data_IF_649880753301
#
_entry.id   IF_649880753301
#
_cell.length_a   1.000
_cell.length_b   1.000
_cell.length_c   1.000
_cell.angle_alpha   90.00
_cell.angle_beta   90.00
_cell.angle_gamma   90.00
#
_symmetry.space_group_name_H-M   'P 1'
#
loop_
_entity.id
_entity.type
_entity.pdbx_description
1 polymer ?
#
# COMPACT_ATOMS: atom_id res chain seq x y z
N UNK A 1 -27.28 54.13 19.22
CA UNK A 1 -25.98 53.78 20.02
C UNK A 1 -25.54 51.73 19.59
N UNK A 2 -26.89 51.33 19.54
CA UNK A 2 -26.97 50.03 19.84
C UNK A 2 -26.69 49.61 18.35
N UNK A 3 -26.48 49.67 17.45
CA UNK A 3 -26.37 49.09 16.20
C UNK A 3 -24.73 49.26 15.72
N UNK A 4 -24.31 50.34 16.44
CA UNK A 4 -22.55 50.72 16.37
C UNK A 4 -22.09 49.15 16.94
N UNK A 5 -22.43 49.17 18.00
CA UNK A 5 -21.93 48.22 19.10
C UNK A 5 -22.30 46.57 18.54
N UNK A 6 -23.54 46.60 17.91
CA UNK A 6 -23.03 45.42 17.59
C UNK A 6 -22.54 44.95 16.38
N UNK A 7 -22.26 45.90 15.17
CA UNK A 7 -21.37 46.13 14.10
C UNK A 7 -20.15 45.62 14.51
N UNK A 8 -19.43 47.06 15.75
CA UNK A 8 -18.13 46.26 16.28
C UNK A 8 -17.77 45.48 17.09
N UNK A 9 -19.07 44.60 17.99
CA UNK A 9 -18.58 42.73 17.73
C UNK A 9 -18.89 42.55 16.88
N UNK A 10 -19.49 42.22 15.76
CA UNK A 10 -19.66 41.04 14.55
C UNK A 10 -18.59 41.49 14.10
N UNK A 11 -17.81 42.90 13.66
CA UNK A 11 -16.50 42.90 13.15
C UNK A 11 -15.61 41.98 14.37
N UNK A 12 -15.43 42.53 15.18
CA UNK A 12 -14.13 41.75 15.75
C UNK A 12 -14.33 40.57 15.92
N UNK A 13 -15.46 39.52 16.08
CA UNK A 13 -15.67 38.45 15.96
C UNK A 13 -14.88 37.98 14.28
N UNK A 14 -15.54 38.59 13.13
CA UNK A 14 -15.07 38.41 11.99
C UNK A 14 -13.56 38.33 11.95
N UNK A 15 -12.93 39.31 12.45
CA UNK A 15 -11.41 39.71 13.11
C UNK A 15 -10.90 38.64 13.36
N UNK A 16 -11.76 38.32 14.73
CA UNK A 16 -10.64 36.79 15.46
C UNK A 16 -10.85 35.71 14.69
N UNK A 17 -11.76 35.35 14.05
CA UNK A 17 -12.03 33.96 12.92
C UNK A 17 -10.76 34.53 11.91
N UNK A 18 -10.57 35.42 11.35
CA UNK A 18 -9.96 35.66 10.70
C UNK A 18 -8.43 35.50 10.62
N UNK A 19 -7.95 35.99 11.84
CA UNK A 19 -6.45 35.95 12.65
C UNK A 19 -6.67 34.48 12.65
N UNK A 20 -7.23 33.88 13.18
CA UNK A 20 -7.14 32.15 13.66
C UNK A 20 -6.76 31.52 12.18
N UNK A 21 -7.51 31.76 11.04
CA UNK A 21 -7.73 31.53 9.72
C UNK A 21 -5.75 32.02 9.19
N UNK A 22 -5.55 33.02 9.43
CA UNK A 22 -4.13 33.90 9.52
C UNK A 22 -3.15 32.84 9.87
N UNK A 23 -3.35 32.53 11.19
CA UNK A 23 -1.87 31.25 11.97
C UNK A 23 -2.52 30.13 11.62
N UNK A 24 -3.56 29.77 10.87
CA UNK A 24 -3.14 28.61 10.03
C UNK A 24 -2.40 28.61 9.15
N UNK A 25 -2.86 29.51 8.21
CA UNK A 25 -1.90 29.51 6.99
C UNK A 25 -0.18 29.90 7.11
N UNK A 26 0.08 30.71 8.53
CA UNK A 26 1.28 30.93 9.00
C UNK A 26 2.07 29.55 9.56
N UNK A 27 1.23 28.43 9.81
CA UNK A 27 2.10 27.29 10.35
C UNK A 27 1.45 26.24 9.62
N UNK A 28 1.04 26.41 8.07
CA UNK A 28 0.97 25.77 6.83
C UNK A 28 2.26 25.17 6.34
N UNK A 29 3.28 26.06 6.47
CA UNK A 29 4.98 25.88 5.95
C UNK A 29 4.91 24.75 7.02
N UNK A 30 4.90 24.81 7.83
CA UNK A 30 5.57 23.80 8.85
C UNK A 30 4.99 22.55 8.74
N UNK A 31 3.45 22.30 8.33
CA UNK A 31 2.59 21.15 8.45
C UNK A 31 3.24 20.64 6.75
N UNK A 32 3.55 21.89 5.79
CA UNK A 32 4.02 21.31 4.10
C UNK A 32 5.37 20.51 4.69
N UNK A 33 6.07 20.99 5.08
CA UNK A 33 7.58 20.24 5.74
C UNK A 33 7.35 18.84 6.36
N UNK A 34 6.48 18.75 7.49
CA UNK A 34 6.67 17.87 8.21
C UNK A 34 5.60 16.83 7.28
N UNK A 35 4.41 16.96 6.42
CA UNK A 35 4.64 16.06 5.66
C UNK A 35 5.53 15.55 4.17
N UNK A 36 6.04 16.54 3.73
CA UNK A 36 7.04 16.07 2.75
C UNK A 36 8.25 15.34 3.93
N UNK A 37 8.96 15.14 4.59
CA UNK A 37 9.37 14.33 5.79
C UNK A 37 9.16 13.15 5.60
N UNK A 38 7.26 12.77 5.75
CA UNK A 38 6.72 11.96 5.87
C UNK A 38 6.96 11.22 4.55
N UNK A 39 6.34 11.56 3.85
CA UNK A 39 6.15 11.37 2.01
C UNK A 39 8.05 10.89 1.68
N UNK A 40 9.26 11.52 2.28
CA UNK A 40 10.66 11.16 1.49
C UNK A 40 10.76 9.60 2.45
N UNK A 41 10.24 9.99 3.86
CA UNK A 41 10.01 8.41 4.52
C UNK A 41 9.67 7.07 3.89
N UNK A 42 8.42 7.42 3.43
CA UNK A 42 7.01 6.52 2.92
C UNK A 42 7.94 5.98 1.83
N UNK A 43 8.54 7.03 1.14
CA UNK A 43 9.17 6.68 -0.66
C UNK A 43 10.23 5.54 -0.29
N UNK A 44 11.30 5.69 0.54
CA UNK A 44 12.88 5.10 1.43
C UNK A 44 11.96 3.65 1.72
N UNK A 45 10.35 3.57 2.51
CA UNK A 45 10.58 2.56 2.59
C UNK A 45 9.57 1.80 1.81
N UNK A 46 9.08 1.80 0.74
CA UNK A 46 8.82 1.78 -0.34
C UNK A 46 9.51 1.15 -1.09
N UNK A 47 10.99 1.91 -1.55
CA UNK A 47 12.16 0.88 -2.12
C UNK A 47 12.73 -0.16 -1.54
N UNK A 48 12.88 0.28 0.02
CA UNK A 48 13.49 -1.04 0.42
C UNK A 48 12.83 -2.25 0.43
N UNK A 49 11.21 -2.08 0.53
CA UNK A 49 10.32 -3.10 0.00
C UNK A 49 10.44 -3.94 -1.19
N UNK A 50 10.26 -2.80 -2.35
CA UNK A 50 9.99 -3.25 -3.53
C UNK A 50 11.72 -4.01 -3.53
N UNK A 51 12.63 -3.78 -3.37
CA UNK A 51 14.40 -4.52 -3.44
C UNK A 51 14.18 -5.80 -2.94
N UNK A 52 13.52 -6.30 -1.65
CA UNK A 52 13.39 -7.30 -1.12
C UNK A 52 12.27 -8.10 -2.06
N UNK A 53 10.74 -7.31 -3.07
CA UNK A 53 9.94 -8.53 -3.44
C UNK A 53 10.32 -8.70 -4.76
N UNK A 54 11.12 -8.00 -5.45
CA UNK A 54 11.17 -7.91 -7.23
C UNK A 54 11.39 -9.48 -7.56
N UNK A 55 12.61 -9.74 -6.75
CA UNK A 55 12.80 -11.62 -7.26
C UNK A 55 11.75 -12.57 -6.23
N UNK A 56 10.90 -12.20 -5.68
CA UNK A 56 10.49 -13.25 -4.67
C UNK A 56 9.11 -13.95 -5.27
N UNK A 57 8.76 -13.06 -5.74
CA UNK A 57 7.32 -12.70 -6.49
C UNK A 57 7.05 -13.88 -7.33
N UNK A 58 7.96 -14.25 -7.86
CA UNK A 58 7.83 -15.02 -9.44
C UNK A 58 8.54 -16.23 -8.95
N UNK A 59 9.17 -16.52 -7.72
CA UNK A 59 9.83 -17.96 -7.58
C UNK A 59 8.72 -19.11 -6.93
N UNK A 60 8.60 -20.09 -6.94
CA UNK A 60 8.73 -21.49 -6.45
C UNK A 60 8.58 -21.15 -4.88
N UNK A 61 7.45 -21.21 -3.82
CA UNK A 61 7.71 -20.84 -2.44
C UNK A 61 7.97 -22.12 -1.69
N UNK A 62 8.42 -23.32 -2.99
CA UNK A 62 8.61 -24.59 -2.22
C UNK A 62 10.16 -24.78 -2.14
N UNK A 63 11.36 -24.76 -2.75
CA UNK A 63 12.07 -24.46 -3.67
C UNK A 63 13.03 -23.31 -3.40
N UNK A 64 12.46 -22.46 -3.88
CA UNK A 64 12.82 -20.73 -3.36
C UNK A 64 14.27 -20.68 -5.00
N UNK A 65 14.10 -21.41 -5.91
CA UNK A 65 15.40 -21.82 -6.67
C UNK A 65 15.27 -21.64 -8.28
N UNK A 66 13.82 -21.76 -8.40
CA UNK A 66 13.15 -22.18 -9.59
C UNK A 66 11.56 -20.96 -10.12
N UNK A 67 11.16 -20.81 -10.60
CA UNK A 67 10.43 -19.70 -11.25
C UNK A 67 9.06 -20.49 -11.12
N UNK A 68 7.70 -20.27 -11.01
CA UNK A 68 6.60 -20.97 -10.61
C UNK A 68 5.99 -20.60 -11.97
N UNK A 69 5.44 -22.14 -12.52
CA UNK A 69 5.28 -22.75 -13.54
C UNK A 69 4.05 -23.29 -13.56
N UNK A 70 3.21 -23.79 -12.35
CA UNK A 70 2.17 -25.23 -12.71
C UNK A 70 0.97 -23.76 -11.48
N UNK A 71 -0.01 -24.07 -12.47
CA UNK A 71 -1.21 -23.81 -11.52
C UNK A 71 -1.95 -25.10 -11.11
N UNK A 72 -2.64 -25.39 -9.67
CA UNK A 72 -3.17 -26.56 -9.58
C UNK A 72 -4.79 -26.44 -9.80
N UNK A 73 -5.38 -27.18 -10.42
CA UNK A 73 -6.32 -27.41 -10.54
C UNK A 73 -7.86 -28.12 -9.48
N UNK A 74 -8.61 -28.10 -9.30
CA UNK A 74 -9.64 -26.60 -9.73
C UNK A 74 -9.32 -25.35 -9.01
N UNK A 75 -8.43 -25.51 -8.02
CA UNK A 75 -8.49 -24.52 -7.01
C UNK A 75 -7.69 -23.21 -7.41
N UNK A 76 -6.78 -22.99 -8.43
CA UNK A 76 -6.42 -22.51 -9.43
C UNK A 76 -5.13 -21.34 -8.49
N UNK A 77 -4.30 -21.89 -7.67
CA UNK A 77 -3.24 -21.62 -6.32
C UNK A 77 -1.89 -21.52 -7.61
N UNK A 78 -1.01 -20.90 -7.97
CA UNK A 78 0.05 -20.82 -8.51
C UNK A 78 1.31 -20.67 -7.61
N UNK A 79 2.04 -21.40 -7.24
CA UNK A 79 3.55 -21.08 -6.66
C UNK A 79 4.31 -22.07 -6.64
N UNK A 80 4.42 -23.17 -7.17
CA UNK A 80 5.02 -24.42 -7.69
C UNK A 80 5.91 -24.17 -9.18
N UNK A 81 7.00 -24.69 -9.14
CA UNK A 81 7.73 -24.72 -10.29
C UNK A 81 7.69 -26.10 -10.98
N UNK A 82 7.79 -26.62 -11.96
CA UNK A 82 6.88 -27.77 -12.96
C UNK A 82 8.26 -29.22 -11.75
N UNK A 83 9.01 -29.25 -11.20
CA UNK A 83 9.66 -30.23 -10.18
C UNK A 83 8.74 -30.73 -9.39
N UNK A 84 8.55 -29.55 -8.00
CA UNK A 84 8.13 -29.40 -6.78
C UNK A 84 6.58 -29.63 -6.69
N UNK A 85 6.08 -29.39 -7.90
CA UNK A 85 4.67 -29.76 -8.41
C UNK A 85 4.87 -31.02 -8.87
N UNK A 86 5.69 -31.73 -9.01
CA UNK A 86 5.44 -33.27 -9.16
C UNK A 86 4.72 -34.33 -7.55
N UNK A 87 5.44 -33.68 -6.61
CA UNK A 87 5.24 -34.63 -5.32
C UNK A 87 4.52 -33.72 -4.37
N UNK A 88 3.42 -33.07 -5.22
CA UNK A 88 2.24 -32.87 -4.35
C UNK A 88 0.71 -33.50 -4.97
N UNK A 89 0.04 -34.06 -4.12
CA UNK A 89 -1.22 -34.45 -4.28
C UNK A 89 -2.16 -33.47 -3.86
N UNK A 90 -2.34 -32.41 -3.37
CA UNK A 90 -3.07 -31.21 -2.65
C UNK A 90 -2.23 -30.33 -2.94
N UNK A 91 -3.47 -29.42 -2.78
CA UNK A 91 -2.74 -27.45 -3.01
C UNK A 91 -2.07 -27.45 -1.45
N UNK A 92 -0.86 -26.82 -1.71
CA UNK A 92 -0.36 -26.16 0.00
C UNK A 92 -1.46 -25.06 0.23
N UNK A 93 -2.05 -24.65 -0.11
CA UNK A 93 -2.44 -23.11 0.09
C UNK A 93 -3.73 -23.61 0.77
N UNK A 94 -4.55 -24.21 -0.06
CA UNK A 94 -5.97 -24.51 0.74
C UNK A 94 -6.38 -26.06 0.82
N UNK A 95 -5.89 -26.53 0.99
CA UNK A 95 -6.03 -28.69 1.40
C UNK A 95 -6.67 -29.15 0.18
N UNK A 96 -6.97 -28.15 -1.17
CA UNK A 96 -7.60 -29.24 -2.05
C UNK A 96 -7.23 -30.00 -2.71
N UNK A 97 -7.31 -31.08 -2.91
CA UNK A 97 -6.96 -32.19 -4.03
C UNK A 97 -6.70 -31.68 -5.27
N UNK A 98 -5.36 -32.02 -5.88
CA UNK A 98 -5.23 -31.44 -7.67
C UNK A 98 -5.33 -32.97 -8.26
N UNK A 99 -6.63 -32.33 -9.04
CA UNK A 99 -7.45 -33.12 -10.01
C UNK A 99 -6.66 -33.12 -11.78
N UNK A 100 -5.62 -32.05 -11.46
CA UNK A 100 -4.87 -31.46 -12.92
C UNK A 100 -4.21 -30.23 -12.94
N UNK A 101 -2.71 -30.00 -13.56
CA UNK A 101 -1.83 -29.35 -13.24
C UNK A 101 -1.60 -28.04 -14.60
N UNK A 102 -1.61 -27.46 -14.77
CA UNK A 102 -1.41 -26.40 -15.98
C UNK A 102 -0.20 -25.93 -16.32
N UNK A 103 0.65 -25.40 -17.10
CA UNK A 103 1.38 -24.51 -17.16
C UNK A 103 1.38 -23.16 -17.42
N UNK A 104 1.90 -22.52 -16.57
CA UNK A 104 2.22 -20.63 -17.00
C UNK A 104 3.11 -20.24 -17.35
N UNK A 105 2.65 -19.46 -17.83
CA UNK A 105 4.01 -18.55 -18.45
C UNK A 105 4.31 -17.22 -17.75
N UNK A 106 4.61 -16.27 -17.38
CA UNK A 106 4.64 -14.90 -16.44
C UNK A 106 5.34 -14.47 -17.91
N UNK A 107 4.60 -12.99 -18.57
CA UNK A 107 5.34 -12.42 -19.74
C UNK A 107 5.96 -11.22 -18.66
#
# INVERSE_FOLDING_TARGET
MELLRYLAIKLRHIFKDHRKSMCLLACLPKRVEDLEVKLEIARKKIDELESSVSGQMYECKICMDAPIQKVFLPCGHTLSCSKCAQDLETCPVCALGIESMTSVHMM
#
